data_IF_035859608145
#
_entry.id   IF_035859608145
#
_cell.length_a   1.000
_cell.length_b   1.000
_cell.length_c   1.000
_cell.angle_alpha   90.00
_cell.angle_beta   90.00
_cell.angle_gamma   90.00
#
_symmetry.space_group_name_H-M   'P 1'
#
loop_
_entity.id
_entity.type
_entity.pdbx_description
1 polymer ?
#
# COMPACT_ATOMS: atom_id res chain seq x y z
N UNK A 1 11.09 18.16 24.02
CA UNK A 1 9.94 17.35 24.71
C UNK A 1 9.94 16.96 23.55
N UNK A 2 10.50 15.26 23.64
CA UNK A 2 9.72 14.61 22.70
C UNK A 2 8.16 14.01 22.85
N UNK A 3 7.51 14.21 22.01
CA UNK A 3 6.21 13.74 21.59
C UNK A 3 5.82 12.31 22.03
N UNK A 4 5.46 11.80 22.77
CA UNK A 4 4.81 9.97 22.93
C UNK A 4 4.98 9.47 21.58
N UNK A 5 5.90 8.10 21.68
CA UNK A 5 5.75 7.89 20.02
C UNK A 5 4.63 7.52 19.21
N UNK A 6 3.50 7.36 19.91
CA UNK A 6 2.31 7.05 19.20
C UNK A 6 1.25 8.01 19.30
N UNK A 7 1.03 9.44 19.74
CA UNK A 7 0.50 10.14 19.66
C UNK A 7 -0.59 10.60 18.59
N UNK A 8 0.59 10.64 17.20
CA UNK A 8 -0.27 10.41 16.15
C UNK A 8 -0.73 9.16 15.46
N UNK A 9 -1.16 8.19 16.09
CA UNK A 9 -2.26 7.00 16.50
C UNK A 9 -3.43 6.89 17.72
N UNK A 10 -3.33 8.24 17.82
CA UNK A 10 -5.04 8.76 18.70
C UNK A 10 -5.72 9.41 17.63
N UNK A 11 -6.64 8.62 17.49
CA UNK A 11 -7.83 9.22 16.67
C UNK A 11 -8.93 9.53 17.56
N UNK A 12 -9.77 10.40 18.10
CA UNK A 12 -10.71 9.99 18.77
C UNK A 12 -12.10 9.74 17.83
N UNK A 13 -13.09 8.80 18.45
CA UNK A 13 -13.88 7.91 18.04
C UNK A 13 -13.33 6.63 16.89
N UNK A 14 -11.98 6.67 16.92
CA UNK A 14 -11.57 5.30 16.18
C UNK A 14 -10.55 4.87 17.01
N UNK A 15 -9.13 5.49 17.48
CA UNK A 15 -7.87 4.72 18.21
C UNK A 15 -7.86 5.61 19.55
N UNK A 16 -7.92 5.31 20.93
CA UNK A 16 -7.35 5.25 21.85
C UNK A 16 -5.76 4.58 21.75
N UNK A 17 -4.95 5.66 22.33
CA UNK A 17 -3.37 5.78 22.53
C UNK A 17 -3.65 3.76 22.93
N UNK A 18 -4.42 3.34 24.04
CA UNK A 18 -3.62 1.63 24.93
C UNK A 18 -4.43 1.04 23.75
N UNK A 19 -5.33 1.48 22.69
CA UNK A 19 -6.19 0.70 21.50
C UNK A 19 -5.21 0.65 20.56
N UNK A 20 -4.21 1.55 20.41
CA UNK A 20 -3.04 1.75 19.00
C UNK A 20 -1.88 0.47 19.54
N UNK A 21 -1.76 1.04 20.83
CA UNK A 21 -0.40 0.10 21.14
C UNK A 21 -1.14 -1.56 21.14
N UNK A 22 -2.20 -2.03 21.09
CA UNK A 22 -2.42 -3.10 21.27
C UNK A 22 -2.65 -3.65 19.83
N UNK A 23 -3.10 -2.89 18.97
CA UNK A 23 -3.19 -3.56 17.60
C UNK A 23 -1.60 -3.59 16.89
N UNK A 24 -0.45 -2.41 17.19
CA UNK A 24 0.95 -2.56 16.66
C UNK A 24 1.47 -3.50 17.59
N UNK A 25 0.77 -3.77 19.23
CA UNK A 25 1.36 -5.52 19.62
C UNK A 25 0.99 -6.35 18.87
N UNK A 26 -0.17 -6.56 18.18
CA UNK A 26 -0.97 -7.31 17.48
C UNK A 26 0.42 -7.93 16.06
N UNK A 27 0.54 -6.92 15.39
CA UNK A 27 1.85 -6.93 14.03
C UNK A 27 2.65 -7.16 14.77
N UNK A 28 3.44 -6.72 15.96
CA UNK A 28 4.87 -7.06 16.22
C UNK A 28 5.12 -8.59 16.41
N UNK A 29 3.80 -9.67 17.30
CA UNK A 29 3.35 -10.14 17.78
C UNK A 29 3.43 -11.49 16.10
N UNK A 30 2.87 -11.10 15.39
CA UNK A 30 2.68 -11.63 14.06
C UNK A 30 4.33 -11.73 13.24
N UNK A 31 5.11 -10.64 13.74
CA UNK A 31 6.50 -10.62 13.09
C UNK A 31 7.33 -11.44 13.51
N UNK A 32 8.17 -12.27 13.03
CA UNK A 32 9.29 -13.09 13.02
C UNK A 32 10.47 -12.88 13.54
N UNK A 33 11.35 -13.72 14.22
CA UNK A 33 12.55 -13.53 14.56
C UNK A 33 13.33 -12.94 12.98
N UNK A 34 13.60 -13.54 12.54
CA UNK A 34 14.08 -12.94 10.84
C UNK A 34 13.70 -11.59 10.00
N UNK A 35 12.36 -11.52 10.69
CA UNK A 35 12.37 -9.94 10.42
C UNK A 35 10.87 -10.03 9.39
N UNK A 36 10.28 -11.22 8.61
CA UNK A 36 9.02 -11.52 8.10
C UNK A 36 8.20 -11.44 8.75
N UNK A 37 6.86 -10.45 7.95
CA UNK A 37 5.70 -10.58 8.78
C UNK A 37 4.72 -11.07 7.64
N UNK A 38 3.93 -12.39 8.22
CA UNK A 38 2.80 -12.67 7.52
C UNK A 38 1.60 -12.11 7.29
N UNK A 39 0.93 -12.71 6.44
CA UNK A 39 -0.84 -11.65 6.56
C UNK A 39 -1.40 -12.34 7.90
N UNK A 40 -0.90 -13.72 8.75
CA UNK A 40 -1.24 -14.00 10.21
C UNK A 40 -0.45 -14.91 10.24
N UNK A 41 -0.24 -15.52 11.31
CA UNK A 41 0.81 -16.74 11.98
C UNK A 41 -0.20 -18.12 11.35
N UNK A 42 0.26 -18.91 10.36
CA UNK A 42 0.14 -20.13 9.79
C UNK A 42 -0.64 -20.18 8.23
N UNK A 43 -0.13 -18.58 7.93
CA UNK A 43 -1.12 -18.17 6.84
C UNK A 43 0.24 -17.96 5.58
N UNK A 44 0.42 -17.14 4.62
CA UNK A 44 1.41 -16.81 3.42
C UNK A 44 1.32 -15.19 3.94
N UNK A 45 2.82 -15.12 3.49
CA UNK A 45 3.69 -13.98 3.05
C UNK A 45 3.34 -13.58 1.82
N UNK A 46 2.87 -11.82 1.26
CA UNK A 46 2.97 -11.76 0.06
C UNK A 46 4.05 -10.24 0.55
N UNK A 47 5.29 -9.99 -0.55
CA UNK A 47 5.74 -8.60 -0.67
C UNK A 47 5.02 -7.24 0.08
N UNK A 48 3.62 -7.04 -1.05
CA UNK A 48 2.84 -5.48 -0.49
C UNK A 48 2.67 -5.75 0.86
N UNK A 49 1.54 -6.76 1.27
CA UNK A 49 1.40 -7.00 2.88
C UNK A 49 1.95 -6.66 3.67
N UNK A 50 3.52 -6.96 3.36
CA UNK A 50 4.44 -7.59 4.34
C UNK A 50 4.97 -6.01 4.30
N UNK A 51 5.20 -5.25 3.54
CA UNK A 51 6.12 -3.62 3.21
C UNK A 51 4.54 -2.88 4.09
N UNK A 52 3.35 -2.97 3.85
CA UNK A 52 2.26 -2.17 4.39
C UNK A 52 2.92 -2.38 6.05
N UNK A 53 2.57 -3.66 6.75
CA UNK A 53 2.56 -4.13 8.05
C UNK A 53 4.01 -3.31 8.45
N UNK A 54 5.15 -3.16 7.30
CA UNK A 54 6.44 -2.44 7.95
C UNK A 54 6.23 -1.02 8.45
N UNK A 55 5.50 -0.68 7.27
CA UNK A 55 5.20 0.94 7.30
C UNK A 55 4.43 1.85 8.41
N UNK A 56 3.76 0.20 9.05
CA UNK A 56 2.87 0.89 10.32
C UNK A 56 3.68 0.14 11.35
N UNK A 57 4.61 -0.25 11.28
CA UNK A 57 5.48 -0.44 12.55
C UNK A 57 6.43 1.02 12.64
N UNK A 58 6.76 1.60 11.02
CA UNK A 58 7.39 2.56 11.14
C UNK A 58 6.60 3.69 11.94
N UNK A 59 5.16 4.07 11.13
CA UNK A 59 4.58 4.94 12.01
C UNK A 59 3.94 4.90 13.51
N UNK A 60 4.28 3.68 14.01
CA UNK A 60 4.17 3.60 15.32
C UNK A 60 5.72 3.36 16.52
N UNK A 61 6.82 3.97 15.34
CA UNK A 61 8.26 4.21 16.54
C UNK A 61 8.80 3.08 16.22
N UNK A 62 8.11 1.83 16.24
CA UNK A 62 9.00 0.81 15.74
C UNK A 62 9.79 0.37 15.32
N UNK A 63 10.54 1.39 14.74
CA UNK A 63 11.88 1.21 13.98
C UNK A 63 12.48 -0.07 13.44
N UNK A 64 13.27 -0.34 14.68
CA UNK A 64 14.20 -1.66 14.51
C UNK A 64 12.98 -2.86 14.14
N UNK A 65 11.77 -2.38 14.30
CA UNK A 65 11.12 -4.26 13.51
C UNK A 65 10.99 -4.06 12.48
N UNK A 66 10.43 -2.50 11.59
CA UNK A 66 10.22 -1.95 10.30
C UNK A 66 11.73 -2.43 9.78
N UNK A 67 12.57 -2.31 10.21
CA UNK A 67 13.90 -2.21 9.61
C UNK A 67 14.83 -4.18 9.40
N UNK A 68 13.74 -4.82 10.46
CA UNK A 68 14.04 -6.08 10.14
C UNK A 68 13.17 -6.66 8.97
N UNK A 69 11.89 -6.24 8.63
CA UNK A 69 11.46 -6.55 7.53
C UNK A 69 11.74 -5.91 6.19
N UNK A 70 12.03 -4.89 5.89
CA UNK A 70 12.74 -4.38 4.67
C UNK A 70 14.40 -5.63 5.07
N UNK A 71 15.29 -5.40 5.33
CA UNK A 71 16.21 -6.68 5.27
C UNK A 71 15.70 -8.01 5.24
N UNK A 72 14.43 -8.36 5.84
CA UNK A 72 13.62 -9.91 5.00
C UNK A 72 13.79 -9.58 3.34
N UNK A 73 13.44 -8.55 3.57
CA UNK A 73 13.12 -8.39 1.73
C UNK A 73 14.08 -8.54 0.65
N UNK A 74 15.16 -7.54 1.52
CA UNK A 74 16.50 -7.06 0.45
C UNK A 74 17.30 -8.71 0.70
N UNK A 75 17.18 -9.19 2.09
CA UNK A 75 18.06 -10.56 1.85
C UNK A 75 17.57 -11.78 0.70
N UNK A 76 16.37 -11.82 0.32
CA UNK A 76 15.58 -12.55 -0.09
C UNK A 76 14.69 -12.18 -1.60
N UNK A 77 15.45 -10.91 -2.54
CA UNK A 77 15.35 -10.84 -3.62
C UNK A 77 15.52 -11.35 -4.49
N UNK A 78 15.01 -11.63 -5.59
CA UNK A 78 15.45 -12.81 -6.59
C UNK A 78 16.58 -12.15 -7.48
N UNK A 79 17.85 -12.72 -7.92
CA UNK A 79 18.56 -12.43 -8.89
C UNK A 79 18.15 -11.59 -9.90
N UNK A 80 16.92 -11.88 -10.30
CA UNK A 80 16.56 -10.50 -11.49
C UNK A 80 15.93 -9.45 -10.86
N UNK A 81 15.84 -8.83 -9.27
CA UNK A 81 15.06 -8.12 -8.80
C UNK A 81 13.68 -8.33 -8.44
N UNK A 82 13.48 -9.01 -8.31
CA UNK A 82 11.93 -9.88 -8.11
C UNK A 82 11.75 -10.64 -6.75
N UNK A 83 10.31 -10.53 -6.50
CA UNK A 83 9.80 -11.78 -5.09
C UNK A 83 9.10 -12.52 -5.66
N UNK A 84 8.58 -13.88 -5.23
CA UNK A 84 7.67 -14.56 -5.75
C UNK A 84 6.40 -13.38 -4.70
N UNK A 85 5.47 -14.25 -5.25
CA UNK A 85 4.14 -13.81 -4.85
C UNK A 85 3.30 -13.76 -3.84
N UNK A 86 4.13 -15.20 -3.27
CA UNK A 86 3.33 -15.69 -1.96
C UNK A 86 4.41 -16.78 -1.64
N UNK A 87 4.84 -16.57 0.32
CA UNK A 87 5.47 -17.55 0.93
C UNK A 87 4.69 -18.04 2.08
N UNK A 88 5.11 -19.38 2.32
CA UNK A 88 4.20 -19.71 2.99
C UNK A 88 5.21 -18.94 5.14
N UNK A 89 4.31 -19.16 5.75
CA UNK A 89 4.72 -18.59 6.95
C UNK A 89 5.79 -19.56 7.72
N UNK A 90 7.15 -20.05 7.28
CA UNK A 90 7.62 -21.10 7.36
C UNK A 90 8.89 -20.67 6.64
N UNK A 91 9.80 -21.99 6.11
CA UNK A 91 11.05 -21.53 5.51
C UNK A 91 11.59 -20.22 4.06
N UNK A 92 11.62 -19.62 4.04
CA UNK A 92 11.86 -17.88 3.02
C UNK A 92 11.89 -18.95 1.76
N UNK A 93 12.22 -20.47 1.74
CA UNK A 93 11.90 -20.99 0.13
C UNK A 93 10.78 -21.86 0.10
N UNK A 94 10.08 -21.48 0.72
CA UNK A 94 9.14 -22.72 0.86
C UNK A 94 7.91 -21.83 0.30
N UNK A 95 7.98 -20.97 -1.17
CA UNK A 95 7.06 -20.43 -2.23
C UNK A 95 5.74 -21.11 -2.77
N UNK A 96 4.77 -20.64 -2.09
CA UNK A 96 3.41 -20.72 -2.27
C UNK A 96 2.71 -20.23 -3.71
N UNK A 97 3.25 -19.27 -4.33
CA UNK A 97 2.85 -19.00 -5.68
C UNK A 97 4.16 -18.25 -6.20
N UNK A 98 5.04 -18.96 -7.01
CA UNK A 98 5.94 -18.67 -8.01
C UNK A 98 5.90 -17.01 -8.80
N UNK A 99 4.56 -17.16 -8.99
CA UNK A 99 4.44 -15.47 -9.61
C UNK A 99 5.32 -14.20 -9.17
N UNK A 100 5.37 -13.45 -9.81
CA UNK A 100 5.99 -12.15 -9.86
C UNK A 100 4.94 -11.11 -9.88
N UNK A 101 4.60 -10.64 -9.41
CA UNK A 101 3.68 -9.27 -9.50
C UNK A 101 3.94 -7.72 -9.35
N UNK A 102 3.93 -7.20 -10.63
CA UNK A 102 4.27 -5.88 -10.29
C UNK A 102 3.98 -4.80 -9.53
N UNK A 103 3.01 -4.80 -9.00
CA UNK A 103 2.68 -4.00 -7.85
C UNK A 103 3.58 -4.63 -6.65
N UNK A 104 3.38 -5.99 -6.01
CA UNK A 104 4.11 -6.70 -4.77
C UNK A 104 5.85 -5.91 -4.69
N UNK A 105 6.08 -5.77 -6.38
CA UNK A 105 7.98 -6.08 -6.27
C UNK A 105 8.00 -4.45 -6.36
N UNK A 106 7.21 -3.68 -6.51
CA UNK A 106 7.65 -2.01 -6.83
C UNK A 106 7.55 -1.59 -5.72
N UNK A 107 6.15 -1.90 -4.33
CA UNK A 107 6.17 -1.39 -3.21
C UNK A 107 6.84 -1.04 -2.50
N UNK A 108 8.03 -1.90 -2.32
CA UNK A 108 9.17 -1.70 -1.56
C UNK A 108 9.72 -0.38 -1.63
N UNK A 109 9.68 0.36 -2.54
CA UNK A 109 9.68 1.40 -2.93
C UNK A 109 9.33 2.74 -1.83
N UNK A 110 7.97 2.56 -1.53
CA UNK A 110 7.06 3.34 -0.84
C UNK A 110 7.72 3.17 0.98
N UNK A 111 7.81 1.90 1.16
CA UNK A 111 8.21 1.47 2.25
C UNK A 111 9.59 2.16 3.48
N UNK A 112 10.61 1.65 1.93
CA UNK A 112 11.96 2.45 1.82
C UNK A 112 12.15 3.99 2.66
N UNK A 113 10.77 4.39 1.25
CA UNK A 113 10.79 6.09 1.95
C UNK A 113 10.29 6.31 2.62
N UNK A 114 9.12 5.79 3.20
CA UNK A 114 8.50 6.12 4.30
C UNK A 114 9.14 5.68 5.50
N UNK A 115 10.00 4.58 5.76
CA UNK A 115 10.68 4.49 6.70
C UNK A 115 11.95 5.68 6.63
N UNK A 116 12.86 5.90 5.57
CA UNK A 116 13.10 6.91 5.61
C UNK A 116 13.35 8.44 5.80
N UNK A 117 11.71 8.87 5.80
CA UNK A 117 10.98 9.97 6.25
C UNK A 117 10.51 9.84 7.63
N UNK A 118 10.62 8.49 8.41
CA UNK A 118 10.32 8.73 9.94
C UNK A 118 11.42 8.51 10.62
N UNK A 119 12.88 8.55 10.00
CA UNK A 119 13.86 7.72 10.74
C UNK A 119 15.34 9.34 10.27
N UNK A 120 15.04 9.78 9.34
CA UNK A 120 16.56 10.15 8.82
C UNK A 120 17.51 9.42 8.21
N UNK A 121 17.49 8.37 8.13
CA UNK A 121 18.96 7.16 8.64
C UNK A 121 19.01 6.99 6.90
N UNK A 122 20.06 7.52 6.14
CA UNK A 122 20.90 7.81 5.16
C UNK A 122 21.66 6.40 4.91
N UNK A 123 22.04 5.62 6.01
CA UNK A 123 22.49 4.61 6.34
C UNK A 123 21.87 3.42 5.77
N UNK A 124 20.64 3.43 6.57
CA UNK A 124 19.45 2.57 5.77
C UNK A 124 19.43 2.77 4.24
N UNK A 125 19.08 4.03 3.68
CA UNK A 125 18.80 4.76 2.32
C UNK A 125 19.74 4.34 1.71
N UNK A 126 21.07 4.08 2.08
CA UNK A 126 22.41 3.33 1.23
C UNK A 126 22.30 2.09 0.84
N UNK A 127 21.80 1.60 1.80
CA UNK A 127 21.79 0.03 2.33
C UNK A 127 20.91 -0.85 1.23
N UNK A 128 19.62 -0.21 1.43
CA UNK A 128 18.59 -0.05 0.55
C UNK A 128 18.68 0.22 -0.90
N UNK A 129 19.17 0.85 -1.04
CA UNK A 129 18.81 1.47 -2.28
C UNK A 129 18.89 0.37 -3.65
N UNK A 130 20.27 -0.70 -3.64
CA UNK A 130 20.53 -1.72 -4.60
C UNK A 130 19.02 -2.34 -4.74
N UNK A 131 18.24 -3.10 -3.64
CA UNK A 131 17.25 -3.52 -3.80
C UNK A 131 16.19 -2.66 -4.08
N UNK A 132 15.79 -1.19 -3.95
CA UNK A 132 14.62 -0.56 -4.87
C UNK A 132 14.86 -0.63 -5.82
N UNK A 133 16.53 -0.14 -6.72
CA UNK A 133 16.55 -0.20 -8.07
C UNK A 133 16.44 -1.43 -8.85
N UNK A 134 16.92 -2.53 -8.08
CA UNK A 134 16.38 -3.89 -8.81
C UNK A 134 15.32 -4.06 -9.12
N UNK A 135 14.37 -3.56 -7.81
CA UNK A 135 12.66 -4.20 -7.77
C UNK A 135 12.00 -2.68 -9.17
N UNK A 136 12.51 -1.97 -9.22
CA UNK A 136 11.72 -0.69 -10.05
C UNK A 136 12.32 -0.81 -11.78
N UNK A 137 13.76 -1.25 -11.70
CA UNK A 137 14.12 -1.99 -12.79
C UNK A 137 13.00 -3.01 -13.42
N UNK A 138 13.00 -4.12 -12.67
CA UNK A 138 12.28 -5.28 -12.91
C UNK A 138 10.98 -4.62 -13.46
N UNK A 139 10.17 -4.01 -12.84
CA UNK A 139 8.99 -3.64 -13.21
C UNK A 139 8.58 -2.58 -14.76
N UNK A 140 9.81 -1.97 -14.73
CA UNK A 140 9.85 -0.63 -15.88
C UNK A 140 10.07 -1.82 -17.37
N UNK A 141 10.66 -3.37 -17.01
CA UNK A 141 11.19 -3.94 -18.06
C UNK A 141 9.39 -4.72 -18.27
N UNK A 142 8.22 -5.02 -17.61
CA UNK A 142 7.00 -4.57 -17.50
C UNK A 142 6.13 -3.64 -18.73
N UNK A 143 6.86 -2.54 -18.69
CA UNK A 143 6.01 -1.62 -18.98
C UNK A 143 5.71 -1.71 -20.87
N UNK A 144 4.40 -1.59 -20.79
CA UNK A 144 3.83 -1.68 -22.56
C UNK A 144 4.00 -0.42 -23.21
N UNK A 145 4.54 -0.07 -24.52
CA UNK A 145 4.33 0.92 -25.21
C UNK A 145 2.88 2.22 -24.85
N UNK A 146 2.15 2.04 -24.37
CA UNK A 146 1.05 2.82 -23.63
C UNK A 146 1.46 2.75 -22.69
N UNK A 147 2.23 2.92 -22.08
CA UNK A 147 2.92 3.42 -20.47
C UNK A 147 2.14 2.35 -19.30
N UNK A 148 1.10 1.79 -20.00
CA UNK A 148 0.34 0.73 -18.72
C UNK A 148 1.48 -0.51 -18.33
N UNK A 149 1.74 -1.16 -17.18
CA UNK A 149 2.66 -1.66 -16.34
C UNK A 149 1.89 -2.83 -16.71
N UNK A 150 2.84 -4.38 -17.50
CA UNK A 150 2.17 -5.74 -17.25
C UNK A 150 1.82 -6.21 -15.99
N UNK A 151 0.76 -6.89 -15.68
CA UNK A 151 0.50 -7.17 -13.71
C UNK A 151 1.39 -8.11 -12.87
N UNK A 152 1.63 -9.18 -14.37
CA UNK A 152 2.58 -10.26 -13.70
C UNK A 152 3.51 -10.80 -14.74
N UNK A 153 4.07 -11.45 -14.29
CA UNK A 153 5.31 -13.01 -14.59
C UNK A 153 5.10 -14.03 -13.75
N UNK A 154 4.54 -15.28 -15.11
CA UNK A 154 4.90 -16.61 -14.52
C UNK A 154 6.29 -16.82 -14.29
N UNK A 155 6.24 -18.36 -13.28
CA UNK A 155 7.71 -18.64 -13.02
C UNK A 155 8.42 -19.05 -14.15
N UNK A 156 7.81 -19.46 -15.02
CA UNK A 156 9.31 -19.47 -16.94
C UNK A 156 9.58 -18.29 -17.02
N UNK A 157 9.14 -17.05 -16.39
CA UNK A 157 9.53 -15.60 -16.75
C UNK A 157 8.47 -14.86 -17.74
N UNK A 158 7.35 -15.83 -18.26
CA UNK A 158 6.90 -15.23 -19.42
C UNK A 158 5.67 -13.78 -18.62
N UNK A 159 5.63 -12.61 -19.40
CA UNK A 159 5.28 -11.74 -18.78
C UNK A 159 3.88 -11.89 -19.35
N UNK A 160 2.58 -11.49 -18.61
CA UNK A 160 1.35 -11.11 -19.17
C UNK A 160 1.35 -9.72 -19.55
N UNK A 161 0.53 -9.16 -20.88
CA UNK A 161 0.67 -8.10 -21.74
C UNK A 161 -0.47 -7.24 -21.18
N UNK A 162 -1.31 -8.05 -20.09
CA UNK A 162 -3.04 -7.49 -19.68
C UNK A 162 -2.12 -6.52 -18.27
N UNK A 163 -2.70 -5.31 -17.90
CA UNK A 163 -2.84 -4.26 -17.51
C UNK A 163 -3.21 -4.41 -15.92
N UNK A 164 -3.08 -4.08 -14.57
CA UNK A 164 -4.42 -3.86 -13.88
C UNK A 164 -4.27 -2.57 -13.30
N UNK A 165 -5.61 -1.66 -13.24
CA UNK A 165 -5.50 -0.56 -13.40
C UNK A 165 -5.05 -0.41 -11.90
N UNK A 166 -5.78 -0.68 -10.32
CA UNK A 166 -5.28 -0.40 -9.04
C UNK A 166 -3.56 -1.09 -8.74
N UNK A 167 -3.15 -2.19 -9.56
CA UNK A 167 -1.60 -2.32 -9.72
C UNK A 167 -0.86 -1.38 -9.95
N UNK A 168 -1.38 -1.17 -11.49
CA UNK A 168 -0.68 0.04 -11.82
C UNK A 168 -0.91 1.63 -11.28
N UNK A 169 -1.55 1.73 -10.71
CA UNK A 169 -1.81 2.85 -9.42
C UNK A 169 -0.93 2.97 -8.32
N UNK A 170 -1.17 1.99 -8.25
CA UNK A 170 0.52 1.69 -6.78
C UNK A 170 1.86 1.60 -7.52
N UNK A 171 1.67 0.52 -8.40
CA UNK A 171 3.42 1.24 -9.46
C UNK A 171 3.62 2.50 -9.34
N UNK A 172 2.74 3.13 -10.01
CA UNK A 172 2.65 5.02 -10.02
C UNK A 172 3.16 5.37 -8.80
N UNK A 173 2.64 5.41 -7.50
CA UNK A 173 3.09 5.88 -6.39
C UNK A 173 4.31 5.43 -5.99
N UNK A 174 4.48 3.89 -5.95
CA UNK A 174 5.84 3.55 -5.72
C UNK A 174 6.88 3.78 -6.50
N UNK A 175 6.94 4.00 -7.87
CA UNK A 175 7.79 4.67 -8.53
C UNK A 175 8.17 6.18 -8.55
N UNK A 176 7.16 7.21 -7.91
CA UNK A 176 7.27 8.72 -7.52
C UNK A 176 7.93 8.33 -5.41
N UNK A 177 8.06 7.47 -5.50
CA UNK A 177 8.87 7.02 -4.22
C UNK A 177 10.20 6.71 -4.61
N UNK A 178 10.40 6.18 -5.37
CA UNK A 178 11.37 5.38 -5.81
C UNK A 178 12.72 6.61 -6.75
N UNK A 179 12.03 7.46 -7.56
CA UNK A 179 12.49 8.95 -7.80
C UNK A 179 12.98 10.05 -6.68
N UNK A 180 12.07 10.23 -5.56
CA UNK A 180 12.29 10.35 -4.44
C UNK A 180 13.46 10.27 -3.58
N UNK A 181 13.60 8.44 -3.59
CA UNK A 181 15.04 7.97 -3.15
C UNK A 181 16.52 8.43 -3.86
N UNK A 182 16.23 8.75 -5.45
CA UNK A 182 16.98 8.53 -6.05
C UNK A 182 17.19 10.42 -6.19
N UNK A 183 16.63 11.48 -6.43
CA UNK A 183 16.57 12.42 -5.94
C UNK A 183 17.86 12.72 -4.55
N UNK A 184 16.99 12.34 -3.57
CA UNK A 184 17.97 13.09 -1.90
C UNK A 184 19.82 12.20 -2.20
N UNK A 185 19.76 10.88 -3.21
CA UNK A 185 21.37 10.11 -3.28
C UNK A 185 21.84 11.08 -4.47
N UNK A 186 21.36 11.82 -5.01
CA UNK A 186 21.75 12.69 -6.01
C UNK A 186 22.09 11.56 -7.70
N UNK A 187 21.48 10.60 -7.62
CA UNK A 187 21.26 9.64 -8.77
C UNK A 187 20.42 9.75 -9.94
N UNK A 188 20.45 10.47 -10.60
CA UNK A 188 19.53 10.69 -11.93
C UNK A 188 18.67 9.27 -12.61
N UNK A 189 17.51 9.87 -12.50
CA UNK A 189 16.66 8.44 -13.21
C UNK A 189 15.98 8.44 -14.60
N UNK A 190 16.42 9.63 -15.41
CA UNK A 190 15.49 10.06 -16.45
C UNK A 190 15.05 9.13 -17.33
N UNK A 191 14.81 7.58 -17.39
CA UNK A 191 14.01 6.94 -17.86
C UNK A 191 12.87 6.52 -17.16
N UNK A 192 13.04 6.41 -15.61
CA UNK A 192 12.17 6.54 -14.57
C UNK A 192 11.26 7.69 -14.73
N UNK A 193 11.24 8.85 -15.08
CA UNK A 193 10.53 10.09 -15.07
C UNK A 193 10.24 9.98 -16.02
N UNK A 194 10.21 9.25 -17.33
CA UNK A 194 9.64 9.17 -18.57
C UNK A 194 8.67 8.04 -18.25
N UNK A 195 8.83 6.95 -17.72
CA UNK A 195 8.24 5.74 -17.19
C UNK A 195 6.75 6.32 -16.34
N UNK A 196 7.07 7.09 -15.26
CA UNK A 196 5.94 7.03 -14.24
C UNK A 196 4.81 8.21 -15.16
N UNK A 197 5.44 8.96 -15.51
CA UNK A 197 4.75 9.93 -16.86
C UNK A 197 3.70 9.34 -17.51
N UNK A 198 4.70 8.27 -19.01
CA UNK A 198 3.40 7.34 -19.50
C UNK A 198 2.80 6.34 -18.54
N UNK A 199 2.79 5.95 -17.43
CA UNK A 199 1.75 4.99 -16.45
C UNK A 199 0.96 6.21 -16.05
N UNK A 200 0.77 7.44 -15.55
CA UNK A 200 0.25 8.64 -14.65
C UNK A 200 -0.86 8.57 -16.20
N UNK A 201 -0.59 9.04 -17.33
CA UNK A 201 -1.02 9.40 -18.39
C UNK A 201 -2.11 7.98 -18.78
N UNK A 202 -1.82 7.02 -18.80
CA UNK A 202 -2.19 5.99 -18.99
C UNK A 202 -3.51 5.91 -18.27
N UNK A 203 -3.27 5.91 -17.18
CA UNK A 203 -4.21 5.36 -16.13
C UNK A 203 -5.54 6.77 -16.07
N UNK A 204 -5.03 7.61 -16.01
CA UNK A 204 -6.00 9.21 -16.56
C UNK A 204 -6.83 8.88 -17.87
N UNK A 205 -5.98 8.72 -18.86
CA UNK A 205 -6.89 8.96 -20.28
C UNK A 205 -6.92 7.26 -20.54
N UNK A 206 -6.44 6.76 -20.21
CA UNK A 206 -6.55 5.43 -21.18
C UNK A 206 -7.05 4.08 -20.68
N UNK A 207 -8.30 4.41 -20.13
CA UNK A 207 -8.88 3.51 -18.63
C UNK A 207 -9.47 2.10 -19.66
N UNK A 208 -9.08 2.28 -21.16
CA UNK A 208 -9.26 1.09 -22.17
C UNK A 208 -8.28 0.07 -22.20
N UNK A 209 -7.06 0.78 -21.34
CA UNK A 209 -5.37 -0.30 -21.58
C UNK A 209 -5.50 -1.44 -20.46
N UNK A 210 -6.76 -0.96 -19.81
CA UNK A 210 -6.85 -2.03 -18.52
C UNK A 210 -7.64 -3.06 -18.42
N UNK A 211 -7.94 -4.23 -17.32
CA UNK A 211 -8.64 -5.20 -17.58
C UNK A 211 -9.67 -4.72 -16.63
N UNK A 212 -10.95 -4.60 -17.24
CA UNK A 212 -12.18 -5.00 -16.63
C UNK A 212 -12.30 -5.26 -15.31
N UNK A 213 -12.07 -4.37 -14.31
CA UNK A 213 -12.32 -4.81 -12.85
C UNK A 213 -12.97 -3.76 -12.21
N UNK A 214 -13.99 -3.32 -12.62
CA UNK A 214 -15.08 -2.32 -12.48
C UNK A 214 -15.67 -3.05 -11.00
N UNK A 215 -15.94 -4.13 -10.80
CA UNK A 215 -16.72 -4.59 -9.37
C UNK A 215 -15.71 -4.53 -8.40
N UNK A 216 -14.52 -4.41 -8.48
CA UNK A 216 -13.91 -4.18 -7.14
C UNK A 216 -13.54 -3.05 -6.85
N UNK A 217 -13.27 -2.52 -5.49
CA UNK A 217 -13.17 -1.05 -5.25
C UNK A 217 -12.31 -0.61 -5.16
N UNK A 218 -11.07 -1.37 -5.32
CA UNK A 218 -9.92 -0.94 -5.64
C UNK A 218 -9.14 -0.08 -7.35
N UNK A 219 -10.03 -1.05 -8.12
CA UNK A 219 -10.01 -0.16 -8.91
C UNK A 219 -10.85 1.19 -9.44
N UNK A 220 -11.74 1.32 -8.27
CA UNK A 220 -12.19 2.79 -8.24
C UNK A 220 -11.60 3.76 -7.58
N UNK A 221 -10.64 3.06 -6.22
CA UNK A 221 -9.90 4.15 -5.22
C UNK A 221 -8.66 4.61 -5.62
N UNK A 222 -7.93 3.38 -6.11
CA UNK A 222 -6.24 3.33 -6.21
C UNK A 222 -6.14 4.32 -7.04
N UNK A 223 -6.73 4.89 -8.16
CA UNK A 223 -6.06 6.02 -9.18
C UNK A 223 -5.97 7.05 -8.06
N UNK A 224 -6.83 7.26 -7.37
CA UNK A 224 -6.73 8.20 -6.26
C UNK A 224 -5.40 8.29 -5.20
N UNK A 225 -5.67 6.86 -4.68
CA UNK A 225 -4.54 6.46 -3.63
C UNK A 225 -3.40 6.47 -4.31
N UNK A 226 -3.05 5.88 -5.20
CA UNK A 226 -1.63 6.12 -6.03
C UNK A 226 -1.57 7.60 -6.21
N UNK A 227 -1.73 8.69 -6.40
CA UNK A 227 -2.08 9.82 -7.06
C UNK A 227 -1.67 10.11 -8.44
N UNK A 228 -2.23 9.21 -9.46
CA UNK A 228 -2.17 9.06 -10.59
C UNK A 228 -3.30 10.66 -11.10
N UNK A 229 -4.50 10.57 -10.15
CA UNK A 229 -6.17 11.26 -9.80
C UNK A 229 -5.46 12.19 -8.80
N UNK A 230 -5.42 13.10 -8.99
CA UNK A 230 -5.44 14.67 -7.88
C UNK A 230 -6.59 15.52 -8.11
N UNK A 231 -6.33 16.10 -7.07
CA UNK A 231 -7.51 17.36 -7.38
C UNK A 231 -8.96 17.13 -7.87
N UNK A 232 -9.64 18.54 -8.38
CA UNK A 232 -10.93 17.78 -9.02
C UNK A 232 -11.65 16.92 -9.58
N UNK A 233 -10.36 16.25 -10.36
CA UNK A 233 -10.15 14.78 -11.40
C UNK A 233 -11.31 13.39 -10.31
N UNK A 234 -9.47 13.45 -9.02
CA UNK A 234 -9.77 12.71 -8.10
C UNK A 234 -11.34 12.65 -7.18
N UNK A 235 -11.75 13.73 -6.70
CA UNK A 235 -13.10 14.09 -6.26
C UNK A 235 -14.66 13.87 -6.88
N UNK A 236 -13.67 14.17 -7.96
CA UNK A 236 -15.22 13.35 -9.21
C UNK A 236 -15.23 12.32 -9.53
N UNK A 237 -13.95 11.25 -9.46
CA UNK A 237 -13.69 9.63 -9.41
C UNK A 237 -14.52 9.26 -8.33
N UNK A 238 -13.96 9.56 -6.97
CA UNK A 238 -14.69 9.24 -5.59
C UNK A 238 -16.53 9.37 -5.91
N UNK A 239 -16.88 10.12 -6.24
CA UNK A 239 -18.12 10.51 -5.85
C UNK A 239 -18.69 9.92 -7.19
N UNK A 240 -18.29 9.45 -7.95
CA UNK A 240 -19.20 8.29 -9.30
C UNK A 240 -19.76 6.94 -8.67
N UNK A 241 -19.19 6.64 -7.74
CA UNK A 241 -19.07 5.51 -7.57
C UNK A 241 -19.01 4.97 -5.96
N UNK A 242 -18.78 6.15 -5.23
CA UNK A 242 -19.25 6.17 -3.83
C UNK A 242 -20.90 5.18 -3.21
N UNK A 243 -21.79 5.60 -3.96
CA UNK A 243 -23.22 4.58 -2.86
C UNK A 243 -22.74 3.14 -3.87
N UNK A 244 -21.75 3.19 -4.56
CA UNK A 244 -21.84 1.72 -5.27
C UNK A 244 -20.89 0.87 -3.82
N UNK A 245 -20.08 1.19 -3.64
CA UNK A 245 -19.20 0.94 -2.56
C UNK A 245 -18.81 0.79 -1.45
N UNK A 246 -19.72 2.06 -1.01
CA UNK A 246 -19.36 2.69 0.46
C UNK A 246 -21.00 2.12 1.14
N UNK A 247 -20.98 1.50 1.90
CA UNK A 247 -21.92 1.18 2.91
C UNK A 247 -22.16 1.80 4.17
N UNK A 248 -23.57 2.77 3.97
CA UNK A 248 -23.08 3.44 5.80
C UNK A 248 -23.05 3.28 6.84
N UNK A 249 -21.77 3.64 7.39
CA UNK A 249 -21.73 3.18 8.83
C UNK A 249 -21.12 1.55 9.20
N UNK A 250 -20.99 0.99 7.67
CA UNK A 250 -20.15 -0.18 7.46
C UNK A 250 -18.89 -0.28 7.01
N UNK A 251 -18.62 0.47 6.09
CA UNK A 251 -17.44 0.34 5.33
C UNK A 251 -17.59 0.05 4.26
N UNK A 252 -16.27 -0.07 3.24
CA UNK A 252 -16.34 -0.21 1.96
C UNK A 252 -16.57 -1.88 1.41
N UNK A 253 -16.85 -2.23 0.62
CA UNK A 253 -16.78 -3.50 0.09
C UNK A 253 -15.96 -3.90 -0.92
N UNK A 254 -15.36 -4.76 -0.30
CA UNK A 254 -13.89 -5.34 -1.49
C UNK A 254 -15.03 -5.62 -2.67
N UNK A 255 -15.63 -6.32 -3.60
CA UNK A 255 -16.30 -6.61 -4.53
C UNK A 255 -18.01 -6.56 -4.47
N UNK A 256 -18.34 -5.75 -5.76
CA UNK A 256 -19.76 -6.51 -6.29
C UNK A 256 -19.98 -7.42 -7.08
N UNK A 257 -21.25 -8.45 -6.70
CA UNK A 257 -22.07 -8.09 -5.99
C UNK A 257 -22.42 -8.15 -4.48
N UNK A 258 -21.24 -9.02 -3.59
CA UNK A 258 -21.11 -9.71 -2.46
C UNK A 258 -21.20 -8.56 -1.19
N UNK A 259 -22.24 -8.81 -0.60
CA UNK A 259 -22.83 -8.52 0.45
C UNK A 259 -22.27 -8.50 1.94
N UNK A 260 -20.69 -7.95 1.53
CA UNK A 260 -19.74 -7.90 2.51
C UNK A 260 -19.11 -6.48 2.15
N UNK A 261 -18.29 -5.66 2.94
CA UNK A 261 -17.51 -4.79 3.78
C UNK A 261 -16.08 -5.72 3.84
N UNK A 262 -15.20 -4.83 4.17
CA UNK A 262 -13.86 -4.98 4.70
C UNK A 262 -12.73 -4.25 5.07
N UNK A 263 -12.42 -4.36 6.20
CA UNK A 263 -11.31 -3.53 6.93
C UNK A 263 -10.32 -2.81 5.98
N UNK A 264 -9.38 -3.44 5.42
CA UNK A 264 -7.93 -2.91 4.38
C UNK A 264 -8.54 -2.06 3.64
N UNK A 265 -9.99 -2.78 2.38
CA UNK A 265 -10.11 -1.72 1.69
C UNK A 265 -10.75 -0.66 1.98
N UNK A 266 -11.45 -0.48 3.28
CA UNK A 266 -11.80 0.85 4.19
C UNK A 266 -10.96 1.69 4.64
N UNK A 267 -9.73 1.10 5.35
CA UNK A 267 -8.75 1.82 5.80
C UNK A 267 -7.95 2.40 4.62
N UNK A 268 -7.97 2.13 3.05
CA UNK A 268 -6.89 2.34 2.25
C UNK A 268 -7.92 3.72 1.41
N UNK A 269 -9.44 3.27 1.48
CA UNK A 269 -10.10 4.57 0.94
C UNK A 269 -9.98 5.51 1.60
N UNK A 270 -9.80 5.62 3.32
CA UNK A 270 -10.31 6.41 3.64
C UNK A 270 -8.48 7.49 3.81
N UNK A 271 -7.15 6.71 3.44
CA UNK A 271 -5.78 7.31 3.18
C UNK A 271 -6.57 8.08 2.14
N UNK A 272 -7.50 7.49 0.65
CA UNK A 272 -7.20 7.58 -0.46
C UNK A 272 -8.15 9.20 -0.44
N UNK A 273 -9.38 9.31 0.45
CA UNK A 273 -10.34 10.37 0.88
C UNK A 273 -9.26 11.57 1.68
N UNK A 274 -7.88 11.26 2.45
CA UNK A 274 -7.20 12.27 3.30
C UNK A 274 -6.40 12.88 2.47
N UNK A 275 -6.09 12.07 1.69
CA UNK A 275 -5.06 12.75 0.02
C UNK A 275 -5.59 13.73 -0.45
N UNK A 276 -7.35 13.49 -0.91
CA UNK A 276 -7.88 14.66 -1.41
C UNK A 276 -8.38 15.85 -0.56
N UNK A 277 -8.48 15.83 0.54
CA UNK A 277 -8.89 17.16 1.60
C UNK A 277 -10.21 16.32 2.26
N UNK A 278 -10.72 15.27 2.17
CA UNK A 278 -11.91 15.06 2.87
C UNK A 278 -11.50 13.99 3.79
N UNK A 279 -11.09 14.70 4.73
CA UNK A 279 -10.59 13.91 6.46
C UNK A 279 -11.74 14.19 6.95
N UNK A 280 -12.63 14.95 6.97
CA UNK A 280 -13.78 14.52 7.71
C UNK A 280 -14.81 12.66 7.09
N UNK A 281 -14.68 13.07 5.63
CA UNK A 281 -15.44 11.48 5.71
C UNK A 281 -14.54 10.30 5.50
N UNK A 282 -12.90 10.61 5.48
CA UNK A 282 -12.03 9.47 6.10
C UNK A 282 -12.32 8.87 7.57
N UNK A 283 -12.10 10.04 8.28
CA UNK A 283 -12.24 9.51 9.67
C UNK A 283 -14.20 9.04 9.69
N UNK A 284 -14.98 9.71 9.41
CA UNK A 284 -16.44 8.40 9.24
C UNK A 284 -16.14 7.11 8.39
N UNK A 285 -15.60 6.78 7.76
CA UNK A 285 -15.33 5.46 7.40
C UNK A 285 -14.33 4.62 8.13
N UNK A 286 -13.46 5.27 8.69
CA UNK A 286 -12.37 4.80 9.75
C UNK A 286 -13.13 4.24 11.35
N UNK A 287 -14.15 5.26 11.34
CA UNK A 287 -15.60 4.96 12.59
C UNK A 287 -16.33 3.78 12.18
N UNK A 288 -16.99 4.14 10.86
CA UNK A 288 -17.50 2.99 10.50
C UNK A 288 -17.08 1.42 10.55
N UNK A 289 -15.97 1.31 10.71
CA UNK A 289 -15.27 -0.30 10.98
C UNK A 289 -14.89 -0.58 12.23
N UNK A 290 -14.66 0.01 13.01
CA UNK A 290 -15.06 -0.01 14.33
C UNK A 290 -15.19 -1.61 15.05
N UNK A 291 -16.29 -1.89 14.34
CA UNK A 291 -17.35 -2.98 14.43
C UNK A 291 -16.53 -4.50 13.97
N UNK A 292 -15.28 -4.06 13.31
CA UNK A 292 -14.43 -4.91 12.64
C UNK A 292 -13.36 -5.00 14.18
N UNK A 293 -13.11 -4.58 14.66
CA UNK A 293 -12.51 -4.62 15.32
C UNK A 293 -12.59 -5.75 16.66
N UNK A 294 -11.29 -6.71 17.25
CA UNK A 294 -11.33 -8.08 18.11
C UNK A 294 -11.04 -7.87 18.96
N UNK A 295 -11.72 -7.35 20.34
CA UNK A 295 -11.54 -6.87 21.61
C UNK A 295 -10.57 -7.91 22.27
N UNK A 296 -10.09 -9.25 21.69
CA UNK A 296 -9.16 -9.95 22.32
C UNK A 296 -7.73 -9.39 22.28
N UNK A 297 -7.25 -9.41 20.91
CA UNK A 297 -6.26 -8.88 20.27
C UNK A 297 -5.92 -7.59 19.87
N UNK A 298 -6.97 -7.45 19.66
CA UNK A 298 -6.70 -5.61 18.71
C UNK A 298 -6.66 -5.25 18.10
N UNK A 299 -6.51 -6.53 16.97
CA UNK A 299 -6.41 -6.77 15.79
C UNK A 299 -7.94 -6.23 14.70
N UNK A 300 -8.26 -6.36 13.40
CA UNK A 300 -9.39 -6.17 13.25
C UNK A 300 -9.14 -7.34 11.87
N UNK A 301 -11.07 -7.93 11.89
CA UNK A 301 -11.11 -8.64 11.05
C UNK A 301 -11.46 -8.20 9.52
N UNK A 302 -11.05 -9.36 8.92
CA UNK A 302 -10.57 -8.83 7.54
C UNK A 302 -12.06 -8.48 6.69
N UNK A 303 -12.79 -9.51 7.12
CA UNK A 303 -14.90 -8.55 6.92
C UNK A 303 -15.74 -9.06 7.23
N UNK A 304 -16.61 -8.39 7.13
CA UNK A 304 -18.07 -8.22 7.63
C UNK A 304 -19.03 -8.69 6.23
N UNK A 305 -20.09 -9.80 6.52
CA UNK A 305 -21.12 -9.76 5.70
C UNK A 305 -22.38 -9.24 6.54
N UNK A 306 -23.24 -8.30 5.33
CA UNK A 306 -23.61 -7.48 6.61
C UNK A 306 -25.15 -7.96 6.33
N UNK A 307 -25.43 -8.92 5.32
CA UNK A 307 -26.60 -9.74 5.05
C UNK A 307 -27.11 -10.62 5.87
N UNK A 308 -25.98 -11.11 6.36
CA UNK A 308 -25.71 -12.44 7.86
C UNK A 308 -25.31 -12.16 8.73
N UNK A 309 -25.00 -10.49 9.32
CA UNK A 309 -24.36 -9.86 10.67
C UNK A 309 -23.62 -10.75 10.90
N UNK A 310 -22.53 -11.14 10.39
CA UNK A 310 -21.39 -12.32 10.21
C UNK A 310 -19.56 -11.76 9.84
N UNK A 311 -19.46 -12.12 10.62
CA UNK A 311 -17.63 -11.44 10.33
C UNK A 311 -17.01 -13.28 9.62
N UNK A 312 -16.72 -12.73 8.31
CA UNK A 312 -16.24 -13.30 7.80
C UNK A 312 -15.01 -13.14 6.38
N UNK A 313 -14.15 -13.43 6.17
CA UNK A 313 -13.45 -14.23 6.49
C UNK A 313 -12.95 -14.07 8.27
N UNK A 314 -12.73 -15.05 9.27
CA UNK A 314 -12.27 -14.87 10.14
C UNK A 314 -11.23 -14.69 10.47
N UNK A 315 -10.42 -13.96 9.65
CA UNK A 315 -9.07 -13.65 9.66
C UNK A 315 -8.51 -12.40 10.02
N UNK A 316 -7.48 -12.44 11.10
CA UNK A 316 -7.14 -10.85 12.01
C UNK A 316 -5.72 -10.97 10.91
N UNK A 317 -5.77 -9.97 10.17
CA UNK A 317 -4.19 -9.77 9.19
C UNK A 317 -3.65 -8.63 9.67
N UNK A 318 -2.31 -9.07 9.65
CA UNK A 318 -1.16 -7.65 9.68
C UNK A 318 -1.83 -6.89 8.48
N UNK A 319 -2.34 -6.82 7.47
CA UNK A 319 -2.40 -5.57 6.53
C UNK A 319 -3.64 -4.90 6.68
N UNK A 320 -4.78 -5.55 7.05
CA UNK A 320 -6.00 -5.08 7.75
C UNK A 320 -5.24 -3.54 8.80
N UNK A 321 -4.83 -4.21 9.57
CA UNK A 321 -4.47 -3.67 10.66
C UNK A 321 -3.62 -2.36 10.41
N UNK A 322 -2.26 -2.72 9.68
CA UNK A 322 -1.59 -2.13 9.28
C UNK A 322 -1.91 -0.95 8.09
N UNK A 323 -3.04 -1.18 7.23
CA UNK A 323 -3.99 0.20 6.51
C UNK A 323 -4.64 1.28 7.66
N UNK A 324 -5.06 0.46 8.20
CA UNK A 324 -5.81 1.20 9.37
C UNK A 324 -4.84 2.23 10.18
N UNK A 325 -3.96 1.45 11.03
CA UNK A 325 -2.76 2.38 11.04
C UNK A 325 -1.92 3.30 10.98
N UNK A 326 -1.99 3.27 9.43
CA UNK A 326 -1.41 4.29 8.27
C UNK A 326 -2.67 4.81 8.05
N UNK A 327 -3.63 4.56 7.88
CA UNK A 327 -4.93 6.01 7.68
C UNK A 327 -4.90 6.48 8.91
N UNK A 328 -4.85 6.46 10.29
CA UNK A 328 -5.23 6.78 11.43
C UNK A 328 -3.50 7.86 11.46
N UNK A 329 -2.78 7.67 10.78
CA UNK A 329 -1.66 8.44 11.16
C UNK A 329 -1.37 9.10 10.59
N UNK A 330 -1.73 9.23 9.21
CA UNK A 330 -2.01 10.28 7.69
C UNK A 330 -3.04 11.83 8.54
N UNK A 331 -4.33 10.83 9.35
CA UNK A 331 -5.04 11.70 9.93
C UNK A 331 -4.70 12.74 11.23
N UNK A 332 -3.75 11.91 11.61
CA UNK A 332 -3.22 12.49 13.09
C UNK A 332 -1.90 13.31 12.81
N UNK A 333 -1.64 13.50 11.41
CA UNK A 333 -0.47 14.25 10.86
C UNK A 333 0.91 14.22 10.87
N UNK A 334 1.03 12.63 11.03
CA UNK A 334 2.42 11.80 11.55
C UNK A 334 3.49 12.41 9.62
N UNK A 335 4.08 12.71 9.59
CA UNK A 335 5.00 13.62 8.64
C UNK A 335 5.45 12.60 7.61
N UNK A 336 6.16 11.17 7.88
CA UNK A 336 6.42 10.66 7.17
C UNK A 336 5.21 10.06 5.77
N UNK A 337 3.99 9.57 6.88
CA UNK A 337 2.98 8.75 6.07
C UNK A 337 2.09 10.38 5.38
N UNK A 338 1.91 11.09 5.59
CA UNK A 338 1.74 12.77 4.90
C UNK A 338 1.98 12.84 3.82
N UNK A 339 3.43 12.61 3.71
CA UNK A 339 4.67 12.70 2.50
C UNK A 339 4.26 11.99 1.73
N UNK A 340 4.71 10.66 1.86
CA UNK A 340 3.99 9.45 1.40
C UNK A 340 2.85 9.06 0.07
N UNK A 341 1.74 9.61 1.10
CA UNK A 341 0.70 9.24 0.43
C UNK A 341 -0.18 10.38 0.19
N UNK A 342 -0.04 11.46 0.61
CA UNK A 342 -0.19 12.90 0.13
C UNK A 342 0.10 12.92 -1.14
N UNK A 343 1.45 13.19 -1.24
CA UNK A 343 2.51 12.72 -2.68
C UNK A 343 3.18 14.33 -3.36
N UNK A 344 2.74 15.24 -2.84
CA UNK A 344 2.12 16.89 -2.84
C UNK A 344 4.31 16.91 -3.20
N UNK A 345 4.93 16.48 -2.29
CA UNK A 345 6.76 15.97 -2.29
C UNK A 345 7.16 15.29 -3.43
N UNK A 346 6.24 14.46 -3.66
CA UNK A 346 6.67 13.51 -4.62
C UNK A 346 7.30 13.99 -6.01
N UNK A 347 8.15 13.12 -6.99
CA UNK A 347 8.52 13.73 -8.04
C UNK A 347 7.06 13.53 -9.22
N UNK A 348 7.02 14.05 -10.15
CA UNK A 348 5.67 13.77 -10.91
C UNK A 348 5.60 13.12 -12.27
N UNK A 349 7.31 13.09 -12.60
CA UNK A 349 7.76 13.04 -13.91
C UNK A 349 7.42 13.43 -14.92
N UNK A 350 7.98 13.30 -15.92
CA UNK A 350 7.24 13.89 -17.61
C UNK A 350 6.31 13.75 -17.50
N UNK A 351 4.92 14.89 -17.98
CA UNK A 351 3.85 14.67 -18.84
C UNK A 351 4.17 14.54 -20.52
N UNK A 352 3.50 13.51 -20.93
CA UNK A 352 3.71 13.49 -22.30
C UNK A 352 2.83 14.81 -23.41
N UNK A 353 1.88 15.52 -22.27
CA UNK A 353 1.95 16.58 -22.96
C UNK A 353 2.28 17.68 -23.15
N UNK A 354 4.00 17.87 -22.24
CA UNK A 354 4.58 18.50 -22.52
C UNK A 354 5.59 18.83 -24.03
N UNK A 355 5.45 18.09 -24.94
CA UNK A 355 5.69 17.89 -26.37
C UNK A 355 4.59 18.31 -27.35
N UNK A 356 3.50 18.78 -27.02
CA UNK A 356 2.00 19.11 -27.93
C UNK A 356 2.18 20.13 -28.64
#
# INVERSE_FOLDING_TARGET
>A
MTTPRTEHLVLPGVLTAGQAAATVRGILAAQREDGAIPWFRGHHLDPWDHTEAAMALDAAGEHEAAERAYDWLARHQLEDGSWYAAYADGAHDDVTDRARESNFVAYIAVGVWHHYLSTGDDTFLDRMWPCVYAAVEWVLRLQRPGGQIGWRREDDGTPTADALLTGSSSVHHALRCALAIAEQREEPQPDWELAVGALRHAIRRHPERFLDKDRYSMDWYYPVLGGALTGAEAKARIEESWDRFVVPGLGVRCVIPNPWVTGGESSELALALWAVGESDRALEILQAIQHLRDPATGLYWTGYVFDDEAIWPQELTTWTAGSLLLAVAALGGHDATCAVFGGDRLPTGLDPDCCA
#
